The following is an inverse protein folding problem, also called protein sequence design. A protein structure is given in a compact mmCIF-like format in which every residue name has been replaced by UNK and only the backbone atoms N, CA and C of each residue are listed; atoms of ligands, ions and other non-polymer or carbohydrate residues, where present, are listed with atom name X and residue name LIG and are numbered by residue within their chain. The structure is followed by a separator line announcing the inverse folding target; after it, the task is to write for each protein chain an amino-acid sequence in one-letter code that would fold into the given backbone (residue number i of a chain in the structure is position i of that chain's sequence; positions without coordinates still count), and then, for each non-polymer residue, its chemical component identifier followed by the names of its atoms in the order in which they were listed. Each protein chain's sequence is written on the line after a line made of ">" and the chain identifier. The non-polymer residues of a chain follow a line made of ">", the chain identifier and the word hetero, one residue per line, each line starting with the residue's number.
data_IF_995225965803
#
_entry.id   IF_995225965803
#
_cell.length_a   1.000
_cell.length_b   1.000
_cell.length_c   1.000
_cell.angle_alpha   90.00
_cell.angle_beta   90.00
_cell.angle_gamma   90.00
#
_symmetry.space_group_name_H-M   'P 1'
#
loop_
_entity.id
_entity.type
_entity.pdbx_description
1 polymer ?
#
# COMPACT_ATOMS: atom_id res chain seq x y z
N UNK A 1 -10.33 -13.20 -18.26
CA UNK A 1 -9.25 -12.43 -18.87
C UNK A 1 -8.57 -14.07 -19.43
N UNK A 2 -7.64 -14.22 -20.38
CA UNK A 2 -6.94 -15.31 -21.21
C UNK A 2 -6.11 -15.46 -21.00
N UNK A 3 -5.73 -17.11 -20.27
CA UNK A 3 -4.81 -17.36 -19.85
C UNK A 3 -3.62 -17.05 -20.58
N UNK A 4 -3.42 -17.02 -21.79
CA UNK A 4 -2.71 -17.01 -22.84
C UNK A 4 -1.84 -15.99 -22.37
N UNK A 5 -2.44 -14.71 -22.12
CA UNK A 5 -1.64 -13.06 -22.02
C UNK A 5 -1.24 -13.59 -20.64
N UNK A 6 -1.21 -13.76 -19.20
CA UNK A 6 -1.21 -13.57 -17.89
C UNK A 6 0.22 -14.29 -17.67
N UNK A 7 0.14 -15.65 -18.96
CA UNK A 7 1.08 -16.73 -18.84
C UNK A 7 2.54 -16.11 -19.80
N UNK A 8 2.18 -15.16 -20.94
CA UNK A 8 3.28 -14.15 -21.28
C UNK A 8 4.10 -13.07 -20.24
N UNK A 9 3.01 -12.32 -19.56
CA UNK A 9 3.61 -11.56 -18.86
C UNK A 9 4.37 -12.50 -17.56
N UNK A 10 4.15 -13.67 -16.89
CA UNK A 10 4.94 -14.08 -15.94
C UNK A 10 6.29 -15.07 -16.67
N UNK A 11 6.24 -14.94 -17.94
CA UNK A 11 7.38 -15.96 -18.78
C UNK A 11 8.43 -15.09 -18.80
N UNK A 12 7.83 -13.36 -18.62
CA UNK A 12 8.88 -12.67 -18.81
C UNK A 12 9.74 -11.93 -17.61
N UNK A 13 9.25 -12.86 -16.33
CA UNK A 13 9.18 -12.30 -14.63
C UNK A 13 9.16 -11.68 -14.06
N UNK A 14 7.35 -11.10 -14.79
CA UNK A 14 6.60 -9.95 -13.93
C UNK A 14 5.84 -10.85 -13.30
N UNK A 15 5.04 -10.59 -12.35
CA UNK A 15 4.03 -11.04 -11.33
C UNK A 15 2.71 -10.06 -11.72
N UNK A 16 2.07 -10.10 -12.62
CA UNK A 16 0.68 -9.81 -12.70
C UNK A 16 -0.06 -8.95 -10.76
N UNK A 17 -0.58 -7.85 -10.87
CA UNK A 17 -1.10 -7.39 -9.68
C UNK A 17 -0.10 -7.53 -8.51
N UNK A 18 1.26 -7.68 -8.25
CA UNK A 18 1.55 -7.91 -7.53
C UNK A 18 1.63 -6.69 -6.12
N UNK A 19 1.91 -5.55 -6.60
CA UNK A 19 1.72 -4.27 -5.81
C UNK A 19 0.39 -4.19 -4.89
N UNK A 20 -0.92 -4.61 -5.58
CA UNK A 20 -1.40 -4.39 -4.71
C UNK A 20 -1.71 -4.89 -3.51
N UNK A 21 -0.75 -5.91 -3.01
CA UNK A 21 -0.80 -6.66 -1.83
C UNK A 21 0.65 -6.65 -1.66
N UNK A 22 1.76 -5.66 -2.15
CA UNK A 22 3.06 -5.24 -1.45
C UNK A 22 2.30 -4.32 -0.18
N UNK A 23 3.76 -3.95 1.06
CA UNK A 23 3.65 -2.93 1.93
C UNK A 23 4.32 -2.06 1.24
N UNK A 24 4.19 -1.37 0.41
CA UNK A 24 5.14 -0.66 -0.47
C UNK A 24 6.65 -0.19 0.10
N UNK A 25 7.16 -1.00 0.67
CA UNK A 25 8.19 -0.74 1.06
C UNK A 25 9.73 -1.35 -0.34
N UNK A 26 9.44 -0.42 -0.73
CA UNK A 26 10.32 -1.35 -2.25
C UNK A 26 11.77 -0.99 -1.84
N UNK A 27 12.44 -0.37 -0.68
CA UNK A 27 13.82 -0.47 -0.93
C UNK A 27 14.38 -1.84 -0.46
N UNK A 28 13.30 -2.29 0.71
CA UNK A 28 13.73 -3.75 1.22
C UNK A 28 12.75 -5.09 0.51
N UNK A 29 12.51 -4.69 -1.04
CA UNK A 29 11.75 -5.59 -1.33
C UNK A 29 12.50 -7.02 -2.10
N UNK A 30 12.41 -7.81 -2.47
CA UNK A 30 12.90 -9.28 -2.76
C UNK A 30 11.83 -8.92 -3.74
N UNK A 31 11.08 -8.68 -4.56
CA UNK A 31 10.56 -8.61 -5.70
C UNK A 31 10.62 -7.34 -7.00
N UNK A 32 11.25 -6.66 -6.49
CA UNK A 32 11.79 -5.58 -7.04
C UNK A 32 11.59 -5.60 -8.35
N UNK A 33 12.76 -6.75 -8.91
CA UNK A 33 12.81 -6.95 -10.13
C UNK A 33 11.44 -7.68 -11.50
N UNK A 34 10.70 -8.51 -10.08
CA UNK A 34 9.31 -8.84 -10.43
C UNK A 34 8.32 -8.02 -10.53
N UNK A 35 8.42 -6.92 -9.76
CA UNK A 35 7.57 -5.88 -10.08
C UNK A 35 7.25 -4.62 -10.88
N UNK A 36 6.50 -4.73 -11.64
CA UNK A 36 6.03 -3.70 -13.07
C UNK A 36 6.50 -2.46 -12.53
N UNK A 37 5.46 -2.26 -11.54
CA UNK A 37 5.36 -0.83 -11.21
C UNK A 37 6.91 -0.53 -10.28
N UNK A 38 7.92 -1.41 -9.93
CA UNK A 38 9.05 -0.65 -9.49
C UNK A 38 9.97 -0.20 -10.77
N UNK A 39 10.18 -1.46 -11.59
CA UNK A 39 10.92 -1.20 -13.00
C UNK A 39 10.55 -0.10 -13.79
N UNK A 40 9.39 0.67 -13.55
CA UNK A 40 8.59 1.54 -14.85
C UNK A 40 9.30 2.83 -13.62
N UNK A 41 8.87 2.83 -12.32
CA UNK A 41 9.36 3.78 -11.29
C UNK A 41 10.81 3.72 -11.75
N UNK A 42 11.73 3.10 -12.09
CA UNK A 42 13.15 3.17 -12.12
C UNK A 42 13.67 3.56 -13.33
N UNK A 43 13.08 3.11 -14.35
CA UNK A 43 13.18 3.70 -15.60
C UNK A 43 12.77 5.34 -15.86
N UNK A 44 11.32 5.44 -15.43
CA UNK A 44 10.98 7.45 -15.21
C UNK A 44 12.10 8.10 -14.84
N UNK A 45 12.84 7.60 -13.58
CA UNK A 45 13.70 8.26 -12.61
C UNK A 45 14.88 8.39 -13.65
N UNK A 46 15.52 7.46 -14.27
CA UNK A 46 16.68 7.41 -15.47
C UNK A 46 16.21 8.18 -16.23
N UNK A 47 15.35 8.50 -16.89
CA UNK A 47 14.70 9.33 -18.03
C UNK A 47 14.42 10.93 -16.80
N UNK A 48 15.18 11.32 -15.79
CA UNK A 48 14.86 12.49 -15.50
C UNK A 48 13.55 12.84 -14.52
N UNK A 49 12.58 11.60 -14.37
CA UNK A 49 11.51 12.01 -13.17
C UNK A 49 10.48 12.88 -14.09
N UNK A 50 10.12 13.47 -13.00
CA UNK A 50 8.49 14.23 -13.40
C UNK A 50 9.23 15.57 -12.07
N UNK A 51 9.78 16.16 -13.13
CA UNK A 51 10.41 17.46 -12.10
C UNK A 51 9.32 18.56 -12.19
N UNK A 52 8.88 18.35 -10.88
CA UNK A 52 7.12 19.42 -10.36
C UNK A 52 8.15 20.46 -9.38
N UNK A 53 9.19 20.45 -9.64
CA UNK A 53 9.68 21.86 -8.47
C UNK A 53 10.50 23.04 -9.36
N UNK A 54 11.40 22.16 -10.69
CA UNK A 54 11.63 23.19 -11.78
C UNK A 54 10.96 24.12 -12.35
N UNK A 55 9.94 24.03 -12.58
CA UNK A 55 9.25 25.07 -13.04
C UNK A 55 8.35 26.06 -11.67
N UNK A 56 8.60 27.12 -11.28
CA UNK A 56 7.97 28.18 -10.53
C UNK A 56 7.34 28.62 -11.24
N UNK A 57 5.83 28.46 -10.34
CA UNK A 57 4.87 29.24 -11.37
C UNK A 57 5.05 30.34 -12.05
N UNK A 58 5.10 29.54 -13.51
CA UNK A 58 5.01 30.61 -14.54
C UNK A 58 2.79 30.23 -14.68
N UNK A 59 2.60 31.54 -14.12
CA UNK A 59 0.90 32.10 -14.15
C UNK A 59 0.07 31.37 -15.03
N UNK A 60 0.79 31.19 -16.42
CA UNK A 60 0.37 30.64 -17.30
C UNK A 60 0.77 29.20 -18.20
N UNK A 61 0.93 28.10 -17.40
CA UNK A 61 1.20 27.38 -17.76
C UNK A 61 -0.02 25.99 -17.06
N UNK A 62 -0.73 25.68 -18.21
CA UNK A 62 -2.14 25.00 -17.70
C UNK A 62 -1.53 23.57 -16.70
N UNK A 63 -2.18 23.22 -15.78
CA UNK A 63 -1.73 22.04 -14.73
C UNK A 63 -2.56 21.17 -16.01
N UNK A 64 -3.28 20.99 -17.20
CA UNK A 64 -3.73 20.14 -18.35
C UNK A 64 -2.44 19.79 -18.74
N UNK A 65 -1.37 20.63 -19.35
CA UNK A 65 -0.38 20.91 -19.76
C UNK A 65 0.92 19.41 -19.30
N UNK A 66 0.69 19.95 -17.99
CA UNK A 66 1.46 19.23 -17.15
C UNK A 66 1.40 17.54 -17.06
N UNK A 67 -0.13 17.64 -16.80
CA UNK A 67 -0.80 16.57 -16.75
C UNK A 67 -0.84 15.45 -17.96
N UNK A 68 -0.88 15.60 -19.04
CA UNK A 68 -0.70 15.22 -20.30
C UNK A 68 1.09 14.64 -20.17
N UNK A 69 1.70 15.33 -20.08
CA UNK A 69 3.43 15.51 -20.44
C UNK A 69 3.44 14.18 -18.95
N UNK A 70 2.79 13.72 -17.88
CA UNK A 70 3.21 13.34 -16.99
C UNK A 70 2.71 11.41 -17.73
N UNK A 71 1.67 11.77 -18.54
CA UNK A 71 0.92 10.59 -19.13
C UNK A 71 1.54 10.29 -20.02
N UNK A 72 2.07 11.36 -20.85
CA UNK A 72 3.42 11.03 -22.62
C UNK A 72 4.16 9.91 -22.15
N UNK A 73 4.73 10.66 -20.66
CA UNK A 73 6.49 9.98 -20.44
C UNK A 73 5.81 8.57 -19.42
N UNK A 74 4.86 8.39 -18.88
CA UNK A 74 4.41 6.97 -18.56
C UNK A 74 4.20 6.10 -19.66
N UNK A 75 3.88 6.71 -20.38
CA UNK A 75 2.94 5.52 -21.92
C UNK A 75 4.24 5.01 -22.57
N UNK A 76 5.27 5.88 -22.77
CA UNK A 76 6.40 5.89 -22.97
C UNK A 76 7.26 4.91 -22.64
N UNK A 77 7.56 4.83 -21.27
CA UNK A 77 8.33 3.86 -20.33
C UNK A 77 7.39 2.71 -20.41
N UNK A 78 6.01 2.52 -20.49
CA UNK A 78 5.80 1.07 -20.54
C UNK A 78 5.43 0.81 -21.94
N UNK A 79 5.59 1.66 -23.34
CA UNK A 79 5.96 0.78 -24.40
C UNK A 79 7.54 0.71 -24.37
N UNK A 80 8.37 0.87 -24.07
CA UNK A 80 10.00 0.55 -24.16
C UNK A 80 9.71 -0.75 -23.16
N UNK A 81 9.25 -0.81 -22.16
CA UNK A 81 9.58 -1.86 -20.97
C UNK A 81 8.77 -3.06 -21.57
N UNK A 82 7.47 -2.76 -22.54
CA UNK A 82 6.89 -3.78 -23.58
C UNK A 82 7.47 -4.63 -24.46
N UNK A 83 8.68 -3.69 -25.29
CA UNK A 83 9.13 -4.08 -26.16
C UNK A 83 11.00 -5.02 -25.80
N UNK A 84 11.20 -3.95 -24.97
CA UNK A 84 12.60 -4.67 -24.21
C UNK A 84 12.28 -5.98 -24.16
N UNK A 85 11.14 -6.48 -23.47
CA UNK A 85 10.10 -7.70 -22.65
C UNK A 85 10.12 -8.63 -23.97
N UNK A 86 9.76 -8.42 -24.64
CA UNK A 86 9.05 -9.11 -26.05
C UNK A 86 7.35 -9.08 -25.90
N UNK A 87 6.88 -8.14 -25.41
CA UNK A 87 5.57 -8.52 -25.06
C UNK A 87 4.83 -7.01 -25.87
N UNK A 88 3.65 -7.35 -26.03
CA UNK A 88 2.81 -5.85 -26.02
C UNK A 88 2.27 -5.26 -25.16
N UNK A 89 1.83 -3.90 -25.02
CA UNK A 89 1.63 -3.39 -23.73
C UNK A 89 -0.26 -4.11 -23.42
N UNK A 90 -0.61 -4.35 -24.24
CA UNK A 90 -2.13 -4.97 -24.30
C UNK A 90 -2.07 -6.52 -23.74
N UNK A 91 -0.76 -6.97 -23.81
CA UNK A 91 -0.06 -8.31 -22.96
C UNK A 91 -0.68 -7.84 -20.93
N UNK A 92 0.06 -6.71 -21.03
CA UNK A 92 0.37 -5.88 -19.98
C UNK A 92 -1.41 -5.55 -19.53
N UNK A 93 -1.60 -4.99 -19.82
CA UNK A 93 -3.01 -4.36 -19.41
C UNK A 93 -4.05 -5.79 -19.27
N UNK A 94 -4.26 -6.37 -20.11
CA UNK A 94 -4.73 -8.17 -20.05
C UNK A 94 -4.72 -8.65 -18.93
N UNK A 95 -3.29 -8.73 -18.79
CA UNK A 95 -2.88 -9.59 -17.23
C UNK A 95 -3.26 -9.04 -15.98
N UNK A 96 -2.90 -7.89 -15.72
CA UNK A 96 -3.81 -7.12 -14.81
C UNK A 96 -5.19 -6.94 -13.98
N UNK A 97 -5.70 -7.70 -13.08
CA UNK A 97 -6.67 -7.53 -12.97
C UNK A 97 -7.01 -5.88 -12.44
N UNK A 98 -7.32 -5.29 -13.60
CA UNK A 98 -7.93 -3.78 -13.62
C UNK A 98 -9.57 -4.19 -13.59
N UNK A 99 -9.83 -4.02 -12.15
CA UNK A 99 -11.59 -3.53 -12.33
C UNK A 99 -11.85 -2.70 -12.61
N UNK A 100 -13.09 -2.66 -13.64
CA UNK A 100 -13.15 -1.78 -14.95
C UNK A 100 -14.49 -1.65 -13.93
N UNK A 101 -15.48 -2.28 -13.49
CA UNK A 101 -16.12 -1.49 -12.75
C UNK A 101 -16.37 -0.67 -11.97
N UNK A 102 -14.74 -0.23 -11.45
CA UNK A 102 -14.33 1.55 -11.27
C UNK A 102 -14.74 2.21 -12.74
N UNK A 103 -14.91 2.21 -13.20
CA UNK A 103 -15.01 3.08 -14.90
C UNK A 103 -16.23 2.56 -15.79
N UNK A 104 -17.34 1.67 -15.01
CA UNK A 104 -18.56 1.19 -15.38
C UNK A 104 -19.58 2.60 -15.60
N UNK A 105 -20.47 2.79 -16.47
CA UNK A 105 -21.38 3.64 -16.36
C UNK A 105 -22.33 3.79 -16.00
N UNK A 106 -22.47 3.10 -14.48
CA UNK A 106 -23.24 3.70 -13.40
C UNK A 106 -22.84 4.51 -12.48
N UNK A 107 -22.65 6.10 -13.11
CA UNK A 107 -22.51 6.97 -12.42
C UNK A 107 -24.03 7.60 -11.65
N UNK A 108 -24.46 6.81 -11.81
CA UNK A 108 -26.03 7.39 -11.82
C UNK A 108 -26.38 6.01 -10.68
N UNK A 109 -27.07 6.56 -9.39
CA UNK A 109 -27.71 5.55 -8.20
C UNK A 109 -26.45 4.40 -7.19
N UNK A 110 -25.52 5.74 -6.76
CA UNK A 110 -24.90 5.10 -5.57
C UNK A 110 -25.19 3.79 -4.32
N UNK A 111 -24.19 3.09 -4.66
CA UNK A 111 -23.43 2.41 -3.56
C UNK A 111 -22.20 2.71 -3.00
N UNK A 112 -22.11 4.36 -3.63
CA UNK A 112 -20.97 4.41 -3.38
C UNK A 112 -20.49 5.39 -2.23
N UNK A 113 -21.50 6.20 -1.37
CA UNK A 113 -21.98 6.97 -0.55
C UNK A 113 -21.99 6.55 0.56
N UNK A 114 -23.22 5.55 0.32
CA UNK A 114 -23.50 3.82 1.45
C UNK A 114 -22.05 3.73 1.81
N UNK A 115 -21.49 3.40 0.88
CA UNK A 115 -19.65 2.39 1.50
C UNK A 115 -18.86 3.49 2.23
N UNK A 116 -19.25 4.87 1.42
CA UNK A 116 -17.91 5.78 2.44
C UNK A 116 -18.99 6.12 3.97
N UNK A 117 -19.95 6.05 4.30
CA UNK A 117 -20.96 6.73 5.40
C UNK A 117 -20.39 5.28 6.39
N UNK A 118 -20.20 3.80 6.00
CA UNK A 118 -19.92 2.69 6.46
C UNK A 118 -18.59 2.62 6.51
N UNK A 119 -17.41 3.47 6.02
CA UNK A 119 -16.48 3.78 6.28
C UNK A 119 -15.99 4.95 7.37
N UNK A 120 -16.39 6.00 7.39
CA UNK A 120 -16.63 6.61 8.68
C UNK A 120 -16.95 6.42 9.72
N UNK A 121 -17.99 5.60 9.73
CA UNK A 121 -18.65 5.36 10.93
C UNK A 121 -17.74 3.92 11.42
N UNK A 122 -16.61 3.06 10.81
CA UNK A 122 -15.72 2.16 11.11
C UNK A 122 -14.80 2.48 12.21
N UNK A 123 -15.07 1.08 13.17
CA UNK A 123 -14.18 1.25 14.19
C UNK A 123 -12.79 0.58 14.20
N UNK A 124 -12.75 0.04 12.97
CA UNK A 124 -11.23 -0.18 12.73
C UNK A 124 -10.52 1.33 11.87
N UNK A 125 -10.84 1.95 11.40
CA UNK A 125 -10.25 2.94 10.85
C UNK A 125 -10.04 3.96 11.61
N UNK A 126 -10.85 4.08 12.92
CA UNK A 126 -10.97 4.66 14.44
C UNK A 126 -9.67 4.62 14.88
N UNK A 127 -9.17 3.02 15.25
CA UNK A 127 -8.21 2.42 15.71
C UNK A 127 -6.89 2.79 14.91
N UNK A 128 -7.69 2.67 13.59
CA UNK A 128 -5.84 3.08 13.02
C UNK A 128 -5.34 4.76 12.80
N UNK A 129 -6.45 5.37 12.82
CA UNK A 129 -6.22 6.70 13.41
C UNK A 129 -5.84 7.08 14.88
N UNK A 130 -5.73 6.84 15.64
CA UNK A 130 -5.62 6.42 17.23
C UNK A 130 -4.10 6.15 16.88
N UNK A 131 -4.09 4.74 16.45
CA UNK A 131 -2.56 4.19 16.36
C UNK A 131 -1.69 5.46 15.26
N UNK A 132 -1.73 5.54 14.22
CA UNK A 132 -1.17 6.80 13.63
C UNK A 132 -0.79 7.88 14.29
N UNK A 133 -1.67 8.54 15.14
CA UNK A 133 -1.83 9.53 15.80
C UNK A 133 -0.63 9.45 16.86
N UNK A 134 -0.93 7.96 17.67
CA UNK A 134 0.04 8.15 18.65
C UNK A 134 1.57 7.45 18.65
N UNK A 135 1.35 6.89 17.61
CA UNK A 135 2.61 6.13 17.14
C UNK A 135 3.64 7.62 16.54
N UNK A 136 3.35 8.30 15.98
CA UNK A 136 3.86 9.53 15.47
C UNK A 136 3.94 10.81 16.64
N UNK A 137 3.35 10.66 17.47
CA UNK A 137 3.80 11.43 18.88
C UNK A 137 4.85 10.75 19.23
N UNK A 138 4.95 9.61 19.57
CA UNK A 138 6.15 8.88 20.07
C UNK A 138 7.35 8.98 19.46
N UNK A 139 6.79 8.42 18.62
CA UNK A 139 8.32 8.85 17.54
C UNK A 139 8.69 9.77 17.32
N UNK A 140 8.19 11.00 17.19
CA UNK A 140 8.84 12.88 17.67
C UNK A 140 9.42 12.84 18.67
N UNK A 141 8.86 12.25 19.98
CA UNK A 141 9.57 12.22 21.06
C UNK A 141 10.77 11.34 21.61
N UNK A 142 10.63 10.17 21.04
CA UNK A 142 11.85 9.08 20.98
C UNK A 142 13.47 9.88 20.26
N UNK A 143 12.74 10.33 18.60
CA UNK A 143 13.65 11.08 17.96
C UNK A 143 14.77 12.76 19.04
N UNK A 144 13.65 13.18 20.16
CA UNK A 144 14.07 14.05 20.49
C UNK A 144 15.53 13.70 21.68
N UNK A 145 14.58 12.26 22.10
CA UNK A 145 15.61 11.62 23.68
C UNK A 145 16.72 11.01 22.52
N UNK A 146 16.55 9.76 21.53
CA UNK A 146 17.60 9.24 21.53
C UNK A 146 18.93 10.03 20.36
N UNK A 147 19.78 10.25 21.64
CA UNK A 147 21.22 10.46 20.63
C UNK A 147 21.91 9.43 20.02
N UNK A 148 22.69 10.07 19.02
CA UNK A 148 23.44 9.10 18.03
C UNK A 148 24.40 8.06 18.45
N UNK A 149 24.48 8.53 19.98
CA UNK A 149 25.72 7.47 20.70
C UNK A 149 24.51 6.09 21.32
N UNK A 150 23.45 6.43 21.30
CA UNK A 150 22.31 5.66 21.86
C UNK A 150 21.60 4.66 21.18
N UNK A 151 21.96 5.01 19.63
CA UNK A 151 21.68 4.38 18.37
C UNK A 151 22.50 3.03 18.41
N UNK A 152 21.81 1.68 18.12
CA UNK A 152 22.82 0.89 17.87
C UNK A 152 21.46 0.03 16.49
N UNK A 153 21.99 -0.23 15.79
CA UNK A 153 21.32 -1.04 14.47
C UNK A 153 20.10 -1.41 14.42
N UNK A 154 19.61 -1.99 15.45
CA UNK A 154 18.64 -2.87 16.34
C UNK A 154 17.23 -1.73 16.59
N UNK A 155 17.91 -0.78 17.37
CA UNK A 155 17.08 0.32 17.51
C UNK A 155 16.74 1.13 16.38
N UNK A 156 17.43 1.58 15.67
CA UNK A 156 17.53 2.16 14.35
C UNK A 156 16.45 1.47 13.30
N UNK A 157 16.97 -0.23 13.01
CA UNK A 157 15.64 -0.73 12.40
C UNK A 157 14.19 -0.65 13.07
N UNK A 158 14.38 -0.68 14.10
CA UNK A 158 12.61 -0.54 14.56
C UNK A 158 12.42 0.37 14.54
N UNK A 159 12.80 1.70 15.09
CA UNK A 159 12.66 2.75 14.21
C UNK A 159 11.73 2.81 13.26
N UNK A 160 12.50 2.72 12.19
CA UNK A 160 12.30 2.44 10.50
C UNK A 160 10.79 1.77 10.41
N UNK A 161 10.69 0.35 11.35
CA UNK A 161 9.93 -0.28 11.28
C UNK A 161 8.93 0.50 11.89
N UNK A 162 8.39 1.13 12.80
CA UNK A 162 7.22 1.50 13.30
C UNK A 162 7.11 3.35 13.17
N UNK A 163 7.74 3.98 11.72
CA UNK A 163 7.23 5.29 11.31
C UNK A 163 7.18 4.51 10.05
N UNK A 164 7.27 3.66 9.67
CA UNK A 164 6.62 2.79 8.07
C UNK A 164 5.33 2.74 8.40
N UNK A 165 5.08 1.53 8.94
CA UNK A 165 3.24 1.11 9.28
C UNK A 165 2.86 2.12 9.36
N UNK A 166 2.56 3.28 10.19
CA UNK A 166 1.10 3.40 10.94
C UNK A 166 0.04 3.82 9.39
N UNK A 167 1.17 4.72 8.48
CA UNK A 167 0.05 5.25 7.06
C UNK A 167 -0.13 3.81 6.15
N UNK A 168 0.54 3.14 6.24
CA UNK A 168 0.28 1.90 5.05
C UNK A 168 -0.92 0.89 5.56
N UNK A 169 -0.73 0.92 7.45
CA UNK A 169 -1.90 -0.15 8.16
C UNK A 169 -3.42 0.87 7.66
N UNK A 170 -3.61 2.03 8.08
CA UNK A 170 -4.92 2.78 7.70
C UNK A 170 -5.15 2.18 6.39
N UNK A 171 -4.19 3.05 5.20
CA UNK A 171 -4.51 2.69 3.89
C UNK A 171 -4.61 1.34 3.65
N UNK A 172 -4.47 0.21 3.84
CA UNK A 172 -4.81 -1.26 3.48
C UNK A 172 -6.15 -1.63 4.14
N UNK A 173 -6.63 -0.80 5.71
CA UNK A 173 -7.70 -1.28 6.25
C UNK A 173 -8.92 -0.72 5.70
N UNK A 174 -8.61 0.67 4.93
CA UNK A 174 -9.27 1.44 4.20
C UNK A 174 -9.84 0.81 3.20
N UNK A 175 -8.88 0.45 2.11
CA UNK A 175 -9.09 -0.37 0.63
C UNK A 175 -9.66 -1.28 1.10
N UNK A 176 -9.42 -2.50 2.30
CA UNK A 176 -10.12 -3.70 2.98
C UNK A 176 -11.96 -2.85 2.80
N UNK A 177 -11.86 -2.52 3.59
CA UNK A 177 -13.04 -1.91 3.85
C UNK A 177 -14.01 -1.59 3.05
N UNK A 178 -13.46 -0.66 2.21
CA UNK A 178 -14.14 -0.27 0.77
C UNK A 178 -14.42 -1.30 -0.02
N UNK A 179 -13.41 -2.16 -0.32
CA UNK A 179 -13.55 -3.59 -0.97
C UNK A 179 -14.95 -4.24 -0.59
N UNK A 180 -14.80 -4.72 0.45
CA UNK A 180 -15.87 -5.41 1.18
C UNK A 180 -17.31 -4.85 1.16
N UNK A 181 -17.57 -4.02 1.75
CA UNK A 181 -18.77 -3.30 1.68
C UNK A 181 -19.22 -3.23 0.39
N UNK A 182 -18.40 -2.85 -0.74
CA UNK A 182 -19.03 -2.44 -1.99
C UNK A 182 -18.89 -3.78 -2.82
N UNK A 183 -18.31 -5.22 -2.49
CA UNK A 183 -18.86 -6.39 -2.68
C UNK A 183 -20.19 -6.64 -2.39
N UNK A 184 -20.21 -6.23 -0.89
CA UNK A 184 -21.38 -6.80 -0.02
C UNK A 184 -22.76 -6.00 -0.78
N UNK A 185 -23.07 -4.75 -1.01
CA UNK A 185 -23.96 -4.62 -1.69
C UNK A 185 -24.27 -4.67 -2.89
N UNK A 186 -23.13 -4.43 -3.97
CA UNK A 186 -23.47 -4.94 -5.21
C UNK A 186 -23.78 -6.49 -5.52
N UNK A 187 -23.69 -7.12 -4.39
CA UNK A 187 -23.47 -9.10 -4.73
C UNK A 187 -22.57 -9.21 -5.66
N UNK A 188 -21.42 -8.65 -5.55
CA UNK A 188 -20.52 -8.53 -6.60
C UNK A 188 -20.09 -10.27 -6.65
N UNK A 189 -19.98 -10.73 -7.51
CA UNK A 189 -19.37 -12.41 -7.93
C UNK A 189 -17.70 -12.23 -7.81
N UNK A 190 -17.28 -10.69 -8.04
CA UNK A 190 -16.01 -10.72 -8.05
C UNK A 190 -15.10 -11.92 -6.94
N UNK A 191 -14.10 -11.96 -6.94
CA UNK A 191 -12.95 -12.64 -5.62
C UNK A 191 -13.15 -11.50 -4.61
N UNK A 192 -13.20 -12.01 -3.32
CA UNK A 192 -12.79 -11.37 -2.11
C UNK A 192 -11.78 -10.55 -1.98
N UNK A 193 -10.89 -9.74 -2.57
CA UNK A 193 -9.46 -8.84 -2.88
C UNK A 193 -9.54 -8.01 -1.41
N UNK A 194 -10.73 -7.76 -1.10
CA UNK A 194 -10.25 -7.03 0.26
C UNK A 194 -9.34 -7.88 1.23
N UNK A 195 -9.56 -9.26 1.48
CA UNK A 195 -8.50 -10.01 1.37
C UNK A 195 -7.32 -9.54 1.72
N UNK A 196 -7.04 -9.86 0.46
CA UNK A 196 -5.47 -9.48 0.39
C UNK A 196 -5.05 -7.64 1.26
N UNK A 197 -5.93 -6.69 0.67
CA UNK A 197 -5.60 -5.65 1.65
C UNK A 197 -5.81 -6.25 2.93
N UNK A 198 -6.16 -6.14 3.37
CA UNK A 198 -6.61 -6.49 5.17
C UNK A 198 -4.99 -7.78 5.12
N UNK A 199 -5.13 -8.76 4.92
CA UNK A 199 -3.79 -9.49 5.26
C UNK A 199 -2.42 -8.78 5.11
N UNK A 200 -2.10 -7.74 4.57
CA UNK A 200 -1.25 -6.56 4.56
C UNK A 200 -1.12 -5.75 5.47
N UNK A 201 -2.26 -5.51 5.76
CA UNK A 201 -2.54 -4.42 7.25
C UNK A 201 -2.42 -5.41 8.38
N UNK A 202 -2.88 -6.47 8.17
CA UNK A 202 -2.52 -7.37 9.53
C UNK A 202 -0.84 -7.71 9.43
N UNK A 203 -0.09 -8.07 8.75
CA UNK A 203 1.42 -8.11 8.64
C UNK A 203 2.25 -6.59 9.08
N UNK A 204 1.32 -5.27 8.44
CA UNK A 204 2.21 -4.19 8.90
C UNK A 204 2.17 -3.84 10.74
N UNK A 205 0.49 -4.51 11.28
CA UNK A 205 0.44 -4.67 12.44
C UNK A 205 1.43 -5.70 12.96
N UNK A 206 1.19 -6.78 12.51
CA UNK A 206 2.11 -7.81 13.68
C UNK A 206 3.62 -7.04 13.64
N UNK A 207 4.60 -6.39 12.45
CA UNK A 207 5.65 -6.09 12.14
C UNK A 207 6.38 -5.09 13.17
N UNK A 208 4.21 -3.89 13.53
CA UNK A 208 4.53 -2.85 14.64
C UNK A 208 4.76 -3.55 15.95
N UNK A 209 4.21 -4.54 16.45
CA UNK A 209 3.92 -4.95 17.88
C UNK A 209 4.81 -5.87 18.01
N UNK A 210 5.93 -6.26 16.98
CA UNK A 210 7.35 -7.13 17.26
C UNK A 210 8.40 -5.85 17.68
N UNK A 211 8.30 -4.81 16.50
CA UNK A 211 9.44 -3.61 17.12
C UNK A 211 9.04 -2.65 17.90
N UNK A 212 7.67 -2.37 18.08
CA UNK A 212 7.31 -1.50 19.76
C UNK A 212 7.77 -2.35 20.67
N UNK A 213 8.13 -3.37 20.82
CA UNK A 213 8.20 -4.46 22.19
C UNK A 213 9.98 -4.49 21.91
N UNK A 214 10.23 -4.21 20.66
CA UNK A 214 11.99 -4.08 20.64
C UNK A 214 12.62 -2.42 20.95
N UNK A 215 12.08 -1.51 20.97
CA UNK A 215 11.77 -0.16 21.53
C UNK A 215 11.39 -0.12 22.69
N UNK A 216 10.49 -0.85 23.23
CA UNK A 216 10.24 -0.70 24.85
C UNK A 216 11.40 -0.87 25.76
N UNK A 217 11.85 -1.66 25.83
CA UNK A 217 13.35 -1.76 27.16
C UNK A 217 14.45 -0.85 26.91
N UNK A 218 14.56 -0.43 25.17
CA UNK A 218 15.27 0.68 25.36
C UNK A 218 14.92 1.87 26.00
N UNK A 219 13.55 2.20 25.79
CA UNK A 219 13.29 3.73 26.15
C UNK A 219 12.30 3.92 27.65
N UNK A 220 13.18 3.58 28.39
CA UNK A 220 12.45 3.90 29.56
C UNK A 220 11.51 4.47 30.19
N UNK A 221 12.07 5.74 29.66
CA UNK A 221 11.20 7.03 29.75
C UNK A 221 9.64 7.33 28.68
N UNK A 222 9.47 5.65 28.00
CA UNK A 222 8.22 5.75 27.08
C UNK A 222 7.60 4.57 26.83
N UNK A 223 7.85 3.74 28.80
CA UNK A 223 7.69 2.27 28.38
C UNK A 223 5.85 2.02 28.72
N UNK A 224 5.53 3.51 29.09
CA UNK A 224 3.23 3.65 29.46
C UNK A 224 3.02 3.88 27.93
N UNK A 225 3.14 4.94 27.36
CA UNK A 225 3.14 5.26 26.02
C UNK A 225 3.30 4.09 25.09
N UNK A 226 4.51 3.52 25.28
CA UNK A 226 4.74 1.90 23.69
C UNK A 226 3.98 1.00 24.69
N UNK A 227 3.40 1.06 26.26
CA UNK A 227 2.41 -0.09 26.36
C UNK A 227 0.80 0.46 25.57
N UNK A 228 0.69 1.50 25.85
CA UNK A 228 -0.51 1.95 25.26
C UNK A 228 -0.80 1.72 23.81
N UNK A 229 0.05 2.24 22.31
CA UNK A 229 0.72 1.50 21.60
C UNK A 229 0.39 -0.23 21.41
N UNK A 230 1.17 -1.12 21.89
CA UNK A 230 0.65 -2.71 21.96
C UNK A 230 -0.61 -2.34 22.46
N UNK A 231 -1.43 -2.14 22.89
CA UNK A 231 -2.41 -2.57 23.54
C UNK A 231 -3.67 -1.98 22.09
N UNK A 232 -3.56 -0.75 22.13
CA UNK A 232 -4.31 -0.67 20.81
C UNK A 232 -4.23 -1.15 19.16
N UNK A 233 -2.75 -1.75 19.05
CA UNK A 233 -2.43 -2.53 17.43
C UNK A 233 -2.73 -3.78 17.93
N UNK A 234 -3.06 -4.53 19.77
CA UNK A 234 -3.42 -5.71 19.47
C UNK A 234 -5.07 -5.95 19.16
N UNK A 235 -5.52 -4.63 19.71
CA UNK A 235 -6.88 -4.51 19.77
C UNK A 235 -7.42 -4.44 17.79
N UNK A 236 -6.67 -3.87 17.01
CA UNK A 236 -6.16 -3.64 15.70
C UNK A 236 -6.41 -4.80 15.22
N UNK A 237 -5.44 -5.71 15.54
CA UNK A 237 -5.26 -7.11 15.04
C UNK A 237 -6.66 -7.95 15.58
N UNK A 238 -7.28 -7.83 16.91
CA UNK A 238 -8.28 -8.88 16.53
C UNK A 238 -9.27 -8.88 16.05
N UNK A 239 -9.56 -7.59 15.87
CA UNK A 239 -11.13 -7.11 15.32
C UNK A 239 -10.52 -7.12 13.65
N UNK A 240 -10.00 -6.91 12.92
CA UNK A 240 -9.36 -7.36 11.89
C UNK A 240 -9.49 -8.47 11.89
N UNK A 241 -8.53 -9.47 11.65
CA UNK A 241 -8.87 -10.52 11.96
C UNK A 241 -10.75 -11.25 12.03
N UNK A 242 -11.44 -10.68 12.86
CA UNK A 242 -12.85 -11.18 13.27
C UNK A 242 -13.43 -10.73 11.48
N UNK A 243 -13.23 -9.49 11.42
CA UNK A 243 -13.81 -8.54 10.79
C UNK A 243 -13.93 -9.14 8.89
N UNK A 244 -12.42 -10.09 8.49
CA UNK A 244 -11.51 -10.25 7.63
C UNK A 244 -11.41 -12.03 7.81
N UNK A 245 -12.02 -12.49 8.27
CA UNK A 245 -11.58 -14.18 8.32
C UNK A 245 -10.95 -14.52 7.01
N UNK A 246 -10.91 -14.33 6.49
CA UNK A 246 -10.28 -14.80 5.31
C UNK A 246 -9.30 -14.29 5.27
N UNK A 247 -8.54 -12.94 5.36
CA UNK A 247 -7.62 -12.24 5.47
C UNK A 247 -6.22 -13.21 5.28
N UNK A 248 -6.02 -14.19 6.49
CA UNK A 248 -5.01 -14.71 6.48
C UNK A 248 -4.45 -15.85 6.00
N UNK A 249 -5.52 -16.25 5.38
CA UNK A 249 -5.00 -17.54 3.81
C UNK A 249 -5.50 -16.99 2.58
N UNK A 250 -5.60 -15.47 2.49
CA UNK A 250 -5.03 -15.15 1.28
C UNK A 250 -3.75 -14.93 0.44
N UNK A 251 -3.45 -15.77 -0.27
CA UNK A 251 -2.14 -15.86 -1.29
C UNK A 251 -1.51 -14.58 -1.89
N UNK A 252 -0.72 -13.64 -1.67
CA UNK A 252 -0.52 -12.81 -2.22
C UNK A 252 0.51 -12.61 -3.29
N UNK A 253 0.05 -12.81 -5.02
CA UNK A 253 1.01 -13.04 -5.70
C UNK A 253 2.29 -12.61 -5.58
N UNK A 254 3.59 -13.50 -5.44
CA UNK A 254 4.74 -13.11 -5.25
C UNK A 254 5.20 -12.86 -3.85
N UNK A 255 4.48 -13.21 -3.01
CA UNK A 255 5.23 -12.87 -1.57
C UNK A 255 4.69 -13.98 -0.81
N UNK A 256 3.85 -14.47 -1.35
CA UNK A 256 4.01 -16.01 -0.20
C UNK A 256 3.47 -17.31 -1.39
N UNK A 257 4.01 -18.39 -0.92
CA UNK A 257 3.49 -19.15 -1.40
C UNK A 257 2.93 -20.73 -0.74
#
# INVERSE_FOLDING_TARGET
>A
MSKKKIKKVVDVGFIPGIYNYCDRWCEKCEQQLRCMSFVMGKKIEEKGGFNFEREGHREDESIWARLKEVFESTYEVLHELAEERGLDVEDIYASENIDREFWGEDYEGTPREQVYQKLESSDLLRICSIYEYWADKCLEQLYEIINDKEKNELLEEALEVVGWYPDLIQAKIRRALYGYHYHTANKSKTTEDYNGSAKVALIGVERSIENWKIIQPLCPAYQKEISHLLVVLEQLRSDADEYFPKARTFVRPGFDN
#
